data_IF_094538324219
#
_entry.id   IF_094538324219
#
_cell.length_a   1.000
_cell.length_b   1.000
_cell.length_c   1.000
_cell.angle_alpha   90.00
_cell.angle_beta   90.00
_cell.angle_gamma   90.00
#
_symmetry.space_group_name_H-M   'P 1'
#
loop_
_entity.id
_entity.type
_entity.pdbx_description
1 polymer ?
#
# COMPACT_ATOMS: atom_id res chain seq x y z
N UNK A 1 3.85 29.83 -18.05
CA UNK A 1 3.14 28.59 -17.28
C UNK A 1 2.24 28.78 -16.95
N UNK A 2 1.37 27.49 -17.60
CA UNK A 2 -0.21 27.47 -17.06
C UNK A 2 -0.52 26.65 -15.74
N UNK A 3 -1.05 26.88 -14.82
CA UNK A 3 -1.53 26.74 -13.28
C UNK A 3 -2.77 25.56 -13.35
N UNK A 4 -3.59 24.21 -12.75
CA UNK A 4 -4.22 24.21 -13.02
C UNK A 4 -5.15 24.75 -11.72
N UNK A 5 -6.38 25.51 -11.80
CA UNK A 5 -6.98 26.03 -10.84
C UNK A 5 -8.09 25.32 -10.44
N UNK A 6 -8.53 26.15 -9.07
CA UNK A 6 -9.38 25.20 -7.97
C UNK A 6 -10.75 24.89 -8.88
N UNK A 7 -11.44 25.85 -9.54
CA UNK A 7 -12.39 25.06 -10.07
C UNK A 7 -11.63 24.24 -10.90
N UNK A 8 -10.86 24.09 -11.84
CA UNK A 8 -10.10 22.95 -12.96
C UNK A 8 -10.87 21.80 -11.65
N UNK A 9 -9.16 21.66 -10.89
CA UNK A 9 -9.31 20.41 -9.38
C UNK A 9 -10.88 19.71 -9.59
N UNK A 10 -12.00 21.27 -8.91
CA UNK A 10 -13.48 20.70 -8.78
C UNK A 10 -13.94 20.20 -9.56
N UNK A 11 -13.63 20.47 -10.59
CA UNK A 11 -14.44 19.70 -12.20
C UNK A 11 -13.96 18.25 -12.86
N UNK A 12 -12.51 18.23 -12.18
CA UNK A 12 -11.77 16.95 -12.38
C UNK A 12 -12.63 16.26 -10.81
N UNK A 13 -12.75 16.67 -9.73
CA UNK A 13 -13.54 15.70 -8.85
C UNK A 13 -14.58 15.00 -9.28
N UNK A 14 -15.49 16.02 -10.04
CA UNK A 14 -16.92 16.11 -10.42
C UNK A 14 -17.01 15.19 -11.51
N UNK A 15 -16.21 15.09 -12.17
CA UNK A 15 -16.19 14.18 -13.34
C UNK A 15 -16.00 12.71 -13.02
N UNK A 16 -14.38 12.62 -11.77
CA UNK A 16 -14.79 11.32 -11.65
C UNK A 16 -15.90 11.03 -10.36
N UNK A 17 -17.21 11.71 -9.69
CA UNK A 17 -17.98 11.49 -9.04
C UNK A 17 -18.59 10.70 -9.72
N UNK A 18 -19.31 10.83 -11.08
CA UNK A 18 -20.15 10.59 -12.24
C UNK A 18 -19.38 9.02 -12.87
N UNK A 19 -18.49 8.59 -12.36
CA UNK A 19 -17.85 7.41 -12.72
C UNK A 19 -18.43 6.52 -11.97
N UNK A 20 -18.30 4.82 -12.46
CA UNK A 20 -18.65 3.45 -11.93
C UNK A 20 -16.95 3.69 -11.00
N UNK A 21 -17.16 3.83 -9.27
CA UNK A 21 -16.40 4.20 -8.40
C UNK A 21 -16.48 2.55 -7.48
N UNK A 22 -15.00 1.81 -7.62
CA UNK A 22 -14.95 0.54 -6.74
C UNK A 22 -13.85 0.80 -5.93
N UNK A 23 -13.73 0.10 -4.47
CA UNK A 23 -12.71 -0.51 -3.85
C UNK A 23 -12.48 -2.22 -4.13
N UNK A 24 -11.26 -2.00 -4.92
CA UNK A 24 -10.76 -3.15 -4.87
C UNK A 24 -9.43 -3.83 -4.06
N UNK A 25 -9.65 -4.84 -3.54
CA UNK A 25 -8.39 -6.00 -2.83
C UNK A 25 -7.73 -6.64 -3.67
N UNK A 26 -6.40 -6.54 -3.22
CA UNK A 26 -5.30 -7.18 -3.45
C UNK A 26 -4.73 -8.22 -2.39
N UNK A 27 -4.55 -9.23 -2.57
CA UNK A 27 -4.07 -9.93 -1.55
C UNK A 27 -2.14 -9.77 -1.46
N UNK A 28 -1.53 -8.83 -2.34
CA UNK A 28 -0.48 -8.32 -2.02
C UNK A 28 0.89 -9.08 -2.79
N UNK A 29 1.83 -9.07 -2.54
CA UNK A 29 2.75 -10.12 -1.93
C UNK A 29 2.96 -11.05 -1.08
N UNK A 30 2.76 -12.45 -0.49
CA UNK A 30 2.44 -12.80 0.28
C UNK A 30 4.09 -13.32 1.07
N UNK A 31 5.05 -12.58 0.55
CA UNK A 31 6.33 -12.26 1.26
C UNK A 31 6.93 -11.43 1.97
N UNK A 32 6.01 -9.97 2.28
CA UNK A 32 5.96 -9.33 2.76
C UNK A 32 5.64 -9.14 4.34
N UNK A 33 6.26 -8.49 5.45
CA UNK A 33 6.71 -9.07 6.45
C UNK A 33 6.78 -10.52 7.26
N UNK A 34 7.58 -11.06 5.76
CA UNK A 34 8.53 -12.61 5.97
C UNK A 34 9.76 -12.65 6.41
N UNK A 35 9.82 -13.31 7.62
CA UNK A 35 11.84 -13.34 8.05
C UNK A 35 12.67 -14.13 6.89
N UNK A 36 13.62 -13.35 7.00
CA UNK A 36 14.79 -14.37 6.39
C UNK A 36 16.06 -14.42 6.74
N UNK A 37 16.54 -15.43 6.96
CA UNK A 37 18.13 -15.55 7.45
C UNK A 37 19.44 -16.15 6.68
N UNK A 38 20.21 -15.29 6.11
CA UNK A 38 21.15 -15.85 5.23
C UNK A 38 22.56 -15.45 5.69
N UNK A 39 22.99 -16.59 5.24
CA UNK A 39 24.70 -16.18 5.05
C UNK A 39 25.81 -15.69 3.43
N UNK A 40 26.34 -14.93 4.26
CA UNK A 40 26.88 -13.72 2.73
C UNK A 40 28.13 -13.48 3.54
N UNK A 41 29.02 -13.24 2.57
CA UNK A 41 30.24 -12.66 3.00
C UNK A 41 30.62 -11.05 2.08
N UNK A 42 31.48 -10.23 2.95
CA UNK A 42 31.39 -9.15 2.71
C UNK A 42 33.08 -9.52 1.54
N UNK A 43 32.09 -8.80 0.06
CA UNK A 43 32.97 -9.22 -1.12
C UNK A 43 34.29 -8.05 -0.91
N UNK A 44 35.21 -7.92 -1.73
CA UNK A 44 36.26 -6.80 -1.74
C UNK A 44 36.15 -5.30 -1.48
N UNK A 45 34.90 -5.24 -1.88
CA UNK A 45 34.15 -3.77 -1.95
C UNK A 45 33.29 -3.41 -0.18
N UNK A 46 33.21 -4.11 0.07
CA UNK A 46 32.59 -4.05 1.85
C UNK A 46 31.01 -4.30 1.54
N UNK A 47 30.84 -4.09 0.38
CA UNK A 47 28.93 -4.45 -0.13
C UNK A 47 28.64 -5.99 0.21
N UNK A 48 27.43 -6.41 0.57
CA UNK A 48 26.41 -7.08 0.28
C UNK A 48 25.20 -6.74 -0.24
N UNK A 49 24.59 -7.35 -1.29
CA UNK A 49 23.22 -6.77 -1.87
C UNK A 49 22.21 -8.54 -1.20
N UNK A 50 21.05 -7.89 -0.42
CA UNK A 50 20.63 -8.76 -0.45
C UNK A 50 19.57 -9.67 -1.79
N UNK A 51 18.70 -10.55 -1.54
CA UNK A 51 17.52 -10.71 -2.92
C UNK A 51 16.66 -9.89 -2.79
N UNK A 52 16.11 -8.98 -1.45
CA UNK A 52 14.73 -7.74 -1.44
C UNK A 52 15.81 -6.55 -1.19
N UNK A 53 14.80 -5.42 -1.73
CA UNK A 53 15.45 -4.87 -1.47
C UNK A 53 14.86 -3.67 -0.78
N UNK A 54 13.48 -3.59 -0.62
CA UNK A 54 12.89 -2.44 0.68
C UNK A 54 12.40 -3.91 2.22
N UNK A 55 13.49 -3.40 2.82
CA UNK A 55 13.93 -4.51 3.80
C UNK A 55 13.49 -3.59 5.47
N UNK A 56 13.85 -4.22 6.55
CA UNK A 56 13.82 -3.78 8.17
C UNK A 56 14.35 -4.66 8.98
N UNK A 57 14.37 -4.25 10.23
CA UNK A 57 14.91 -5.44 11.53
C UNK A 57 16.51 -6.06 10.75
N UNK A 58 17.09 -5.57 10.24
CA UNK A 58 18.53 -6.02 9.80
C UNK A 58 19.74 -6.13 11.03
N UNK A 59 19.86 -7.42 11.01
CA UNK A 59 20.78 -8.06 12.31
C UNK A 59 21.67 -8.71 12.00
N UNK A 60 22.81 -8.54 11.78
CA UNK A 60 24.48 -8.99 11.32
C UNK A 60 24.90 -9.56 12.71
N UNK A 61 25.40 -10.62 12.83
CA UNK A 61 26.11 -11.21 13.50
C UNK A 61 26.86 -12.95 12.84
N UNK A 62 27.91 -13.06 13.72
CA UNK A 62 28.60 -14.61 13.23
C UNK A 62 29.09 -14.77 15.13
N UNK A 63 28.49 -16.07 14.91
CA UNK A 63 28.68 -17.36 16.00
C UNK A 63 27.58 -16.18 17.23
N UNK A 64 27.91 -16.09 18.36
CA UNK A 64 27.32 -15.44 19.16
C UNK A 64 27.49 -13.67 19.50
N UNK A 65 28.29 -13.27 18.35
CA UNK A 65 29.01 -11.85 18.43
C UNK A 65 27.72 -11.34 17.64
N UNK A 66 27.10 -10.02 18.15
CA UNK A 66 26.14 -8.95 17.42
C UNK A 66 26.45 -7.93 16.94
N UNK A 67 26.61 -7.72 15.53
CA UNK A 67 27.36 -6.12 15.98
C UNK A 67 26.49 -5.31 15.13
N UNK A 68 26.77 -3.87 15.62
CA UNK A 68 25.97 -2.57 15.97
C UNK A 68 26.10 -2.33 14.38
N UNK A 69 24.48 -1.84 14.22
CA UNK A 69 24.09 -0.77 13.06
C UNK A 69 24.41 0.78 13.07
N UNK A 70 25.13 1.16 12.37
CA UNK A 70 25.98 2.29 12.08
C UNK A 70 27.74 2.82 12.72
N UNK A 71 28.17 1.46 13.13
CA UNK A 71 29.25 1.41 13.83
C UNK A 71 29.96 0.06 13.32
N UNK A 72 29.01 -0.86 13.02
CA UNK A 72 29.81 -1.81 12.31
C UNK A 72 29.75 -1.87 10.67
N UNK A 73 28.45 -1.42 10.46
CA UNK A 73 27.67 -2.07 9.33
C UNK A 73 27.00 -0.67 9.00
N UNK A 74 26.25 -0.26 7.60
CA UNK A 74 25.03 0.46 7.30
C UNK A 74 24.71 -0.02 6.25
N UNK A 75 23.09 0.35 6.30
CA UNK A 75 21.87 -0.65 5.76
C UNK A 75 21.02 0.51 5.12
N UNK A 76 21.15 -0.04 4.02
CA UNK A 76 20.16 0.93 2.87
C UNK A 76 19.00 0.17 2.95
N UNK A 77 17.87 0.19 3.85
CA UNK A 77 16.75 -0.52 3.78
C UNK A 77 16.20 -0.35 2.49
N UNK A 78 16.40 0.26 1.82
CA UNK A 78 15.49 0.65 0.52
C UNK A 78 15.82 -0.66 -1.14
N UNK A 79 17.56 -0.26 -1.08
CA UNK A 79 18.08 -1.36 -2.14
C UNK A 79 18.58 -2.67 -1.56
N UNK A 80 18.08 -2.83 0.34
CA UNK A 80 18.69 -4.20 0.35
C UNK A 80 20.27 -4.34 0.49
N UNK A 81 21.17 -2.95 0.68
CA UNK A 81 22.61 -3.24 0.23
C UNK A 81 22.79 -3.31 1.93
N UNK A 82 23.87 -3.70 2.26
CA UNK A 82 24.81 -3.78 3.87
C UNK A 82 26.10 -3.33 3.28
N UNK A 83 26.71 -2.82 3.84
CA UNK A 83 27.74 -2.16 3.78
C UNK A 83 28.92 -1.88 5.38
N UNK A 84 29.83 -2.56 4.88
CA UNK A 84 30.93 -2.80 6.16
C UNK A 84 31.43 -1.26 6.32
N UNK A 85 31.65 -0.62 7.55
CA UNK A 85 32.05 0.04 8.04
C UNK A 85 33.73 -0.18 8.18
N UNK A 86 34.98 0.75 7.68
CA UNK A 86 36.01 -0.05 7.71
C UNK A 86 36.55 -0.02 9.01
N UNK A 87 36.69 0.76 9.56
CA UNK A 87 36.90 1.01 11.26
C UNK A 87 36.06 0.40 12.00
N UNK A 88 34.78 -1.06 11.58
CA UNK A 88 34.04 -1.51 12.06
C UNK A 88 34.58 -2.64 12.69
N UNK A 89 33.69 -3.29 13.72
CA UNK A 89 34.39 -4.88 14.18
C UNK A 89 34.35 -6.50 13.52
N UNK A 90 33.65 -5.98 12.11
CA UNK A 90 33.54 -7.07 11.58
C UNK A 90 34.54 -6.97 10.45
N UNK A 91 35.26 -8.47 10.41
CA UNK A 91 36.08 -8.80 9.41
C UNK A 91 35.97 -8.54 7.72
N UNK A 92 36.75 -8.00 7.20
CA UNK A 92 36.70 -8.51 5.93
C UNK A 92 36.63 -9.70 5.36
N UNK A 93 36.21 -10.05 4.41
CA UNK A 93 36.32 -11.89 3.71
C UNK A 93 35.63 -12.37 4.84
N UNK A 94 34.92 -12.07 6.19
CA UNK A 94 34.51 -13.44 6.70
C UNK A 94 33.12 -12.87 6.79
N UNK A 95 32.60 -14.63 6.65
CA UNK A 95 31.36 -14.93 6.88
C UNK A 95 30.07 -14.64 7.97
N UNK A 96 29.62 -14.29 7.10
CA UNK A 96 28.57 -13.42 8.18
C UNK A 96 26.88 -13.83 7.94
N UNK A 97 26.46 -13.66 9.25
CA UNK A 97 24.72 -14.18 9.46
C UNK A 97 24.00 -12.78 9.35
N UNK A 98 22.79 -13.18 8.58
CA UNK A 98 22.49 -11.70 7.86
C UNK A 98 20.76 -12.18 8.57
N UNK A 99 20.18 -11.90 9.30
CA UNK A 99 18.82 -11.76 10.14
C UNK A 99 17.80 -10.42 9.66
N UNK A 100 17.14 -10.36 8.61
CA UNK A 100 16.14 -9.41 8.11
C UNK A 100 14.76 -9.62 8.00
N UNK A 101 14.11 -8.82 7.77
CA UNK A 101 12.31 -9.10 7.47
C UNK A 101 12.33 -8.11 6.03
N UNK A 102 11.54 -9.10 4.95
CA UNK A 102 10.89 -7.90 4.15
C UNK A 102 9.90 -6.96 4.36
N UNK A 103 9.97 -5.81 4.03
CA UNK A 103 9.48 -4.61 4.32
C UNK A 103 8.22 -4.56 3.43
N UNK A 104 7.22 -4.18 3.70
CA UNK A 104 6.13 -3.91 2.77
C UNK A 104 6.63 -2.40 1.55
N UNK A 105 6.87 -2.75 0.57
CA UNK A 105 7.46 -1.55 -0.51
C UNK A 105 6.71 -0.51 -0.28
N UNK A 106 6.83 0.76 -0.89
CA UNK A 106 6.02 1.77 -1.06
C UNK A 106 5.47 1.41 -2.35
N UNK A 107 4.28 2.24 -2.14
CA UNK A 107 3.72 2.58 -3.24
C UNK A 107 4.33 3.34 -4.70
N UNK A 108 3.97 2.26 -5.98
CA UNK A 108 4.55 3.30 -6.96
C UNK A 108 3.72 4.08 -7.60
N UNK A 109 3.78 5.40 -8.28
CA UNK A 109 2.47 6.37 -8.71
C UNK A 109 2.96 5.43 -10.50
N UNK A 110 3.52 4.43 -10.73
CA UNK A 110 3.49 4.29 -12.49
C UNK A 110 2.44 2.64 -11.99
N UNK A 111 2.18 2.33 -10.99
CA UNK A 111 1.30 1.33 -10.85
C UNK A 111 -0.01 1.42 -11.23
N UNK A 112 -0.94 0.04 -12.37
CA UNK A 112 -1.80 0.35 -12.90
C UNK A 112 -2.61 -0.57 -12.49
N UNK A 113 -2.57 -1.55 -11.63
CA UNK A 113 -2.93 -3.17 -10.97
C UNK A 113 -2.49 -3.01 -9.66
N UNK A 114 -3.53 -3.85 -8.91
CA UNK A 114 -3.30 -4.40 -7.31
C UNK A 114 -2.72 -6.07 -8.29
N UNK A 115 -1.70 -6.22 -7.34
CA UNK A 115 -1.22 -7.83 -6.68
C UNK A 115 -1.85 -8.61 -6.61
N UNK A 116 -2.46 -9.47 -7.29
CA UNK A 116 -3.45 -10.63 -7.14
C UNK A 116 -4.54 -10.40 -6.75
N UNK A 117 -5.36 -9.29 -7.39
CA UNK A 117 -6.54 -8.89 -7.11
C UNK A 117 -7.63 -9.90 -6.83
N UNK A 118 -8.10 -9.35 -5.36
CA UNK A 118 -9.23 -10.80 -4.61
C UNK A 118 -10.46 -9.98 -4.97
N UNK A 119 -10.99 -9.14 -5.33
CA UNK A 119 -12.65 -8.65 -5.99
C UNK A 119 -12.51 -7.16 -5.09
N UNK A 120 -13.84 -6.77 -5.70
CA UNK A 120 -13.59 -4.87 -6.01
C UNK A 120 -15.16 -5.18 -5.65
N UNK A 121 -15.70 -3.68 -4.53
CA UNK A 121 -16.71 -3.87 -3.94
C UNK A 121 -17.05 -1.97 -4.24
N UNK A 122 -18.47 -2.39 -4.91
CA UNK A 122 -19.02 -0.69 -5.72
C UNK A 122 -18.95 0.52 -4.06
N UNK A 123 -18.99 1.43 -4.14
CA UNK A 123 -18.67 2.42 -3.26
C UNK A 123 -20.08 2.79 -2.84
N UNK A 124 -20.48 2.66 -1.43
CA UNK A 124 -21.61 3.27 -0.86
C UNK A 124 -21.98 4.70 -0.71
N UNK A 125 -20.94 5.26 -0.75
CA UNK A 125 -21.25 6.80 -0.08
C UNK A 125 -19.83 7.82 -1.35
N UNK A 126 -20.10 8.76 -1.83
CA UNK A 126 -19.24 9.85 -2.74
C UNK A 126 -19.74 11.09 -2.00
N UNK A 127 -19.19 12.06 -1.53
CA UNK A 127 -19.81 13.11 -1.31
C UNK A 127 -18.47 14.53 -1.32
N UNK A 128 -18.50 15.07 -2.30
CA UNK A 128 -17.61 16.59 -1.74
C UNK A 128 -17.90 16.71 -0.70
N UNK A 129 -16.07 17.16 -0.25
CA UNK A 129 -15.68 17.38 1.16
C UNK A 129 -15.09 19.04 1.27
N UNK A 130 -14.53 19.49 2.68
CA UNK A 130 -13.26 20.10 2.41
C UNK A 130 -12.12 19.96 3.74
N UNK A 131 -11.86 19.72 3.70
CA UNK A 131 -10.50 20.09 5.33
C UNK A 131 -11.16 21.04 6.53
N UNK A 132 -11.51 20.28 7.58
CA UNK A 132 -12.36 21.02 8.64
C UNK A 132 -11.99 20.27 10.01
N UNK A 133 -10.93 20.86 10.66
CA UNK A 133 -10.66 19.89 12.28
C UNK A 133 -11.79 19.71 12.80
N UNK A 134 -12.63 20.90 12.99
CA UNK A 134 -14.14 20.04 13.43
C UNK A 134 -15.09 18.67 12.68
N UNK A 135 -14.65 18.97 11.54
CA UNK A 135 -15.06 17.65 10.34
C UNK A 135 -16.42 16.55 10.87
N UNK A 136 -17.35 16.45 10.29
CA UNK A 136 -18.33 15.07 10.97
C UNK A 136 -17.16 13.61 9.73
N UNK A 137 -16.84 13.90 9.23
CA UNK A 137 -16.25 12.80 8.53
C UNK A 137 -14.77 12.67 8.69
N UNK A 138 -14.72 11.61 9.29
CA UNK A 138 -13.17 11.41 9.54
C UNK A 138 -12.28 10.16 8.79
N UNK A 139 -11.15 10.14 8.82
CA UNK A 139 -10.36 9.61 7.79
C UNK A 139 -8.80 9.69 8.74
N UNK A 140 -8.36 8.47 8.32
CA UNK A 140 -6.64 8.19 8.48
C UNK A 140 -6.14 9.75 8.03
N UNK A 141 -6.07 10.87 7.03
CA UNK A 141 -5.74 12.09 6.49
C UNK A 141 -6.43 12.64 6.87
N UNK A 142 -7.44 13.18 8.03
CA UNK A 142 -7.88 13.87 9.06
C UNK A 142 -9.26 13.93 8.83
N UNK A 143 -10.03 15.15 9.29
CA UNK A 143 -11.17 15.63 9.23
C UNK A 143 -12.07 16.32 8.11
N UNK A 144 -12.87 16.31 7.87
CA UNK A 144 -13.81 17.05 6.60
C UNK A 144 -14.71 17.46 7.08
N UNK A 145 -15.38 18.13 6.42
CA UNK A 145 -17.01 19.03 6.39
C UNK A 145 -17.35 18.44 5.07
N UNK A 146 -18.45 17.83 4.51
CA UNK A 146 -19.57 17.68 3.42
C UNK A 146 -19.36 18.88 2.56
N UNK A 147 -19.55 19.19 1.30
CA UNK A 147 -19.65 20.23 0.42
C UNK A 147 -21.44 19.87 -0.38
N UNK A 148 -22.15 20.69 -0.52
CA UNK A 148 -22.92 20.38 -1.84
C UNK A 148 -22.67 21.18 -2.63
N UNK A 149 -21.27 21.84 -2.65
CA UNK A 149 -20.99 22.17 -4.25
C UNK A 149 -19.29 21.59 -4.64
N UNK A 150 -19.40 21.23 -5.48
CA UNK A 150 -17.79 20.73 -6.16
C UNK A 150 -16.84 21.21 -5.38
N UNK A 151 -16.07 20.42 -4.72
CA UNK A 151 -14.87 20.99 -3.90
C UNK A 151 -13.38 19.90 -4.98
N UNK A 152 -12.26 19.87 -5.00
CA UNK A 152 -10.82 19.40 -5.02
C UNK A 152 -11.21 17.75 -4.29
N UNK A 153 -11.79 17.75 -3.37
CA UNK A 153 -11.70 16.82 -2.73
C UNK A 153 -13.16 15.71 -2.41
N UNK A 154 -12.67 14.58 -3.18
CA UNK A 154 -13.68 13.24 -2.88
C UNK A 154 -13.94 13.00 -1.24
N UNK A 155 -14.82 12.70 -0.76
CA UNK A 155 -15.05 11.38 0.28
C UNK A 155 -15.42 10.00 -0.20
N UNK A 156 -14.55 8.99 0.05
CA UNK A 156 -15.19 7.52 -0.70
C UNK A 156 -15.28 7.18 0.69
N UNK A 157 -16.87 6.30 0.54
CA UNK A 157 -16.89 5.51 1.79
C UNK A 157 -17.32 3.54 1.19
N UNK A 158 -16.98 2.26 1.33
CA UNK A 158 -17.24 1.43 1.12
C UNK A 158 -17.07 0.30 2.65
N UNK A 159 -17.89 -0.42 2.48
CA UNK A 159 -18.48 -1.37 3.41
C UNK A 159 -18.64 -2.41 2.78
N UNK A 160 -17.22 -3.57 3.24
CA UNK A 160 -17.37 -4.79 2.28
C UNK A 160 -18.04 -5.86 3.30
N UNK A 161 -19.26 -6.11 2.64
CA UNK A 161 -19.68 -7.44 3.51
C UNK A 161 -19.42 -8.93 4.27
N UNK A 162 -19.65 -9.50 5.42
CA UNK A 162 -19.32 -10.40 5.85
C UNK A 162 -18.77 -11.66 4.82
N UNK A 163 -19.56 -11.74 4.23
CA UNK A 163 -18.81 -13.16 3.10
C UNK A 163 -17.78 -12.81 2.03
N UNK A 164 -17.69 -11.17 2.13
CA UNK A 164 -16.67 -10.57 0.73
C UNK A 164 -14.92 -10.92 1.25
N UNK A 165 -14.78 -11.51 0.17
CA UNK A 165 -12.99 -12.35 0.49
C UNK A 165 -13.07 -13.02 1.77
N UNK A 166 -14.20 -13.70 2.17
CA UNK A 166 -14.01 -14.43 3.26
C UNK A 166 -12.93 -15.85 3.40
N UNK A 167 -12.14 -15.43 4.04
CA UNK A 167 -10.85 -16.36 4.42
C UNK A 167 -9.65 -16.10 3.27
N UNK A 168 -9.54 -14.89 2.94
CA UNK A 168 -8.39 -13.75 2.22
C UNK A 168 -7.62 -12.84 3.26
N UNK A 169 -6.23 -12.86 3.06
CA UNK A 169 -5.74 -12.13 3.45
C UNK A 169 -5.59 -11.36 2.61
N UNK A 170 -5.81 -9.06 2.96
CA UNK A 170 -5.89 -8.66 1.73
C UNK A 170 -4.36 -7.38 2.52
N UNK A 171 -3.43 -7.26 1.31
CA UNK A 171 -2.42 -6.49 1.78
C UNK A 171 -2.49 -4.87 1.04
N UNK A 172 -3.45 -5.06 0.17
CA UNK A 172 -3.49 -4.06 -0.90
C UNK A 172 -5.14 -3.69 -1.11
N UNK A 173 -5.23 -2.08 -0.89
CA UNK A 173 -6.30 -1.51 -1.50
C UNK A 173 -6.26 -0.52 -2.59
N UNK A 174 -7.11 -0.53 -3.49
CA UNK A 174 -7.60 0.02 -4.37
C UNK A 174 -8.59 1.08 -4.89
N UNK A 175 -8.47 2.08 -5.10
CA UNK A 175 -9.91 2.90 -5.32
C UNK A 175 -9.30 2.78 -6.87
N UNK A 176 -10.41 2.20 -7.61
CA UNK A 176 -10.88 1.66 -9.37
C UNK A 176 -11.56 3.08 -9.53
N UNK A 177 -11.86 3.76 -10.47
CA UNK A 177 -12.58 4.34 -11.60
C UNK A 177 -12.51 3.85 -12.95
N UNK A 178 -14.23 4.11 -13.26
CA UNK A 178 -14.76 3.69 -14.64
C UNK A 178 -14.55 2.09 -14.99
N UNK A 179 -14.88 1.74 -13.97
CA UNK A 179 -14.78 0.03 -14.22
C UNK A 179 -16.27 -0.70 -14.74
N UNK A 180 -15.76 -1.60 -15.89
CA UNK A 180 -17.57 -2.35 -16.15
C UNK A 180 -17.54 -3.99 -15.75
N UNK A 181 -18.64 -4.19 -15.15
CA UNK A 181 -18.74 -5.36 -13.74
C UNK A 181 -19.76 -6.00 -14.60
N UNK A 182 -20.13 -7.21 -13.93
CA UNK A 182 -21.21 -8.52 -14.84
C UNK A 182 -21.33 -9.66 -13.06
N UNK A 183 -22.19 -9.86 -13.29
CA UNK A 183 -23.94 -9.62 -13.41
C UNK A 183 -24.23 -8.00 -12.83
N UNK A 184 -24.99 -7.88 -13.68
CA UNK A 184 -25.94 -6.49 -13.19
C UNK A 184 -26.62 -6.72 -11.78
N UNK A 185 -26.78 -5.83 -10.49
CA UNK A 185 -27.19 -5.70 -9.25
C UNK A 185 -26.78 -6.38 -8.40
N UNK A 186 -25.83 -6.82 -8.33
CA UNK A 186 -24.68 -7.11 -7.12
C UNK A 186 -23.92 -6.08 -6.87
N UNK A 187 -23.17 -5.95 -5.38
CA UNK A 187 -22.40 -5.13 -5.00
C UNK A 187 -20.61 -5.38 -4.75
N UNK A 188 -20.30 -6.71 -4.77
CA UNK A 188 -18.70 -7.47 -4.77
C UNK A 188 -18.72 -8.06 -5.79
N UNK A 189 -18.09 -7.97 -6.64
CA UNK A 189 -17.13 -8.56 -8.11
C UNK A 189 -15.97 -9.25 -7.46
N UNK A 190 -15.93 -10.23 -8.09
CA UNK A 190 -14.62 -11.01 -8.42
C UNK A 190 -13.49 -10.92 -9.46
N UNK A 191 -12.60 -10.94 -10.02
CA UNK A 191 -11.71 -10.37 -10.83
C UNK A 191 -12.37 -11.06 -12.15
N UNK A 192 -12.69 -12.34 -12.23
CA UNK A 192 -13.55 -12.70 -13.40
C UNK A 192 -15.04 -12.04 -13.71
N UNK A 193 -15.57 -11.12 -13.08
CA UNK A 193 -17.02 -10.24 -13.04
C UNK A 193 -16.12 -8.97 -13.75
N UNK A 194 -15.14 -8.90 -13.42
CA UNK A 194 -14.89 -7.33 -14.30
C UNK A 194 -14.38 -7.61 -15.92
N UNK A 195 -15.25 -7.00 -16.43
CA UNK A 195 -14.86 -6.83 -17.90
C UNK A 195 -14.35 -5.84 -18.49
N UNK A 196 -13.99 -4.45 -17.47
CA UNK A 196 -12.89 -3.62 -18.40
C UNK A 196 -12.61 -2.98 -16.44
N UNK A 197 -11.12 -3.22 -16.21
CA UNK A 197 -10.79 -2.75 -15.35
C UNK A 197 -11.19 -1.34 -14.70
N UNK A 198 -10.94 -0.46 -15.35
CA UNK A 198 -11.05 1.10 -15.33
C UNK A 198 -9.78 1.24 -14.91
N UNK A 199 -9.41 2.32 -14.07
CA UNK A 199 -8.26 3.04 -13.88
C UNK A 199 -8.31 3.15 -11.96
N UNK A 200 -6.72 2.87 -11.88
CA UNK A 200 -6.50 2.42 -10.36
C UNK A 200 -6.06 3.91 -10.31
N UNK A 201 -7.20 4.90 -9.15
CA UNK A 201 -6.75 6.43 -9.05
C UNK A 201 -5.52 6.08 -7.61
N UNK A 202 -6.36 5.49 -7.25
CA UNK A 202 -5.40 5.00 -5.52
C UNK A 202 -5.03 3.63 -5.45
N UNK A 203 -3.63 3.75 -4.64
CA UNK A 203 -3.00 2.12 -4.02
C UNK A 203 -2.80 3.00 -2.98
N UNK A 204 -2.79 1.99 -2.01
CA UNK A 204 -2.47 1.51 0.00
C UNK A 204 -2.19 0.31 -0.50
N UNK A 205 -1.04 0.36 0.35
CA UNK A 205 -0.53 -1.23 1.09
C UNK A 205 -0.83 -1.56 2.24
N UNK A 206 -1.29 -2.01 2.43
CA UNK A 206 -1.82 -2.39 4.35
C UNK A 206 -0.93 -3.52 4.69
N UNK A 207 -0.94 -3.35 6.24
CA UNK A 207 -1.03 -4.54 7.19
C UNK A 207 -1.51 -5.73 6.77
N UNK A 208 -1.32 -6.86 7.11
CA UNK A 208 -2.11 -8.13 6.28
C UNK A 208 -3.58 -8.37 7.44
N UNK A 209 -4.10 -7.70 6.85
CA UNK A 209 -6.11 -7.83 7.16
C UNK A 209 -6.30 -9.43 6.61
N UNK A 210 -6.78 -9.96 7.83
CA UNK A 210 -7.24 -11.05 7.73
C UNK A 210 -9.01 -11.05 7.75
N UNK A 211 -9.43 -11.48 7.00
CA UNK A 211 -11.03 -11.57 6.17
C UNK A 211 -11.48 -12.90 6.76
N UNK A 212 -12.57 -12.86 7.86
CA UNK A 212 -13.41 -13.74 8.35
C UNK A 212 -14.93 -13.16 8.32
N UNK A 213 -15.48 -13.82 8.02
CA UNK A 213 -17.34 -14.46 7.75
C UNK A 213 -17.86 -13.63 8.77
N UNK A 214 -17.19 -13.12 9.72
CA UNK A 214 -18.07 -12.53 11.25
C UNK A 214 -17.34 -10.71 10.88
N UNK A 215 -17.14 -10.22 10.52
CA UNK A 215 -16.94 -8.70 10.57
C UNK A 215 -17.18 -8.42 9.23
N UNK A 216 -17.47 -7.18 9.22
CA UNK A 216 -17.83 -6.00 7.90
C UNK A 216 -16.97 -5.43 8.36
N UNK A 217 -15.87 -4.83 7.06
CA UNK A 217 -14.88 -3.75 7.22
C UNK A 217 -15.21 -2.66 6.26
N UNK A 218 -14.79 -1.26 6.93
CA UNK A 218 -15.09 0.20 6.88
C UNK A 218 -14.51 0.46 5.94
N UNK A 219 -13.87 1.39 4.93
CA UNK A 219 -12.58 2.09 4.64
C UNK A 219 -13.14 3.26 4.10
N UNK A 220 -12.59 4.67 4.49
CA UNK A 220 -13.22 5.88 4.21
C UNK A 220 -12.13 6.59 3.77
N UNK A 221 -11.66 7.10 2.40
CA UNK A 221 -10.65 8.18 1.79
C UNK A 221 -11.17 9.18 1.78
N UNK A 222 -10.30 10.31 1.51
CA UNK A 222 -10.39 11.65 0.91
C UNK A 222 -9.62 11.31 0.09
N UNK A 223 -9.69 11.60 -1.43
CA UNK A 223 -8.98 12.33 -2.53
C UNK A 223 -8.93 13.39 -3.02
N UNK A 224 -7.89 13.83 -3.01
CA UNK A 224 -7.40 15.47 -3.41
C UNK A 224 -6.98 15.43 -4.58
N UNK A 225 -7.93 16.40 -5.36
CA UNK A 225 -7.58 16.83 -7.04
C UNK A 225 -6.53 18.15 -7.31
#
# INVERSE_FOLDING_TARGET
>A
MSVLTQSGRAAIAASIKEQPIHLAWGSGDSTWESSYKVEKTFTAGGKISLDHHTIKDVKVYTGQTIYQSSIDYIVDGSSGAIERVENGAIIADSVITIEYTQDTPPELITSATLIKEVGRRVVDEILFCSGDENGELVTPSGRFKPSNVPTNNLYLKFTFDFTDAANQVIRELGVMVGTKVKPIGQRYFEPKDVENPGILLVLEHTVPLIRTAATRETFSFVVTF
#
